data_IF_302123960193
#
_entry.id   IF_302123960193
#
_cell.length_a   1.000
_cell.length_b   1.000
_cell.length_c   1.000
_cell.angle_alpha   90.00
_cell.angle_beta   90.00
_cell.angle_gamma   90.00
#
_symmetry.space_group_name_H-M   'P 1'
#
loop_
_entity.id
_entity.type
_entity.pdbx_description
1 polymer ?
#
# COMPACT_ATOMS: atom_id res chain seq x y z
N UNK A 1 22.16 -11.51 -10.11
CA UNK A 1 20.79 -11.50 -11.01
C UNK A 1 19.42 -11.08 -9.81
N UNK A 2 19.48 -11.91 -8.93
CA UNK A 2 18.39 -11.71 -8.18
C UNK A 2 18.36 -10.61 -7.11
N UNK A 3 19.32 -9.74 -6.77
CA UNK A 3 19.11 -8.48 -5.78
C UNK A 3 19.01 -7.26 -6.62
N UNK A 4 19.30 -7.20 -8.39
CA UNK A 4 18.54 -6.53 -9.27
C UNK A 4 16.78 -6.36 -9.58
N UNK A 5 16.88 -7.42 -9.57
CA UNK A 5 14.76 -7.73 -9.47
C UNK A 5 14.52 -7.26 -8.41
N UNK A 6 14.85 -8.03 -7.12
CA UNK A 6 14.16 -7.41 -5.91
C UNK A 6 14.32 -5.40 -5.54
N UNK A 7 15.45 -5.13 -6.31
CA UNK A 7 15.68 -3.43 -6.39
C UNK A 7 15.03 -2.86 -7.10
N UNK A 8 14.66 -3.63 -8.08
CA UNK A 8 13.53 -2.84 -9.34
C UNK A 8 12.29 -2.86 -8.46
N UNK A 9 12.16 -3.87 -8.13
CA UNK A 9 10.96 -4.12 -7.36
C UNK A 9 10.51 -3.49 -6.07
N UNK A 10 11.86 -2.86 -5.30
CA UNK A 10 11.11 -2.17 -4.29
C UNK A 10 11.05 -0.35 -4.72
N UNK A 11 11.80 0.18 -5.89
CA UNK A 11 11.81 0.87 -5.81
C UNK A 11 10.61 1.42 -6.67
N UNK A 12 9.70 0.30 -6.87
CA UNK A 12 8.66 0.42 -8.09
C UNK A 12 7.35 0.91 -6.66
N UNK A 13 7.52 -0.15 -6.10
CA UNK A 13 6.78 -0.10 -4.64
C UNK A 13 6.82 1.27 -3.86
N UNK A 14 7.89 1.58 -3.79
CA UNK A 14 7.77 2.67 -2.98
C UNK A 14 7.39 4.43 -4.21
N UNK A 15 7.43 4.00 -4.73
CA UNK A 15 6.25 4.93 -6.11
C UNK A 15 5.07 4.51 -5.73
N UNK A 16 4.57 4.04 -4.42
CA UNK A 16 2.83 3.31 -4.67
C UNK A 16 2.85 2.33 -5.72
N UNK A 17 3.73 2.21 -6.62
CA UNK A 17 3.24 0.91 -7.59
C UNK A 17 2.80 -0.78 -7.48
N UNK A 18 1.59 -0.83 -7.71
CA UNK A 18 1.84 -2.52 -7.89
C UNK A 18 2.38 -3.16 -8.43
N UNK A 19 3.78 -3.88 -8.43
CA UNK A 19 4.06 -4.70 -9.32
C UNK A 19 4.30 -6.32 -9.10
N UNK A 20 3.90 -6.45 -10.79
CA UNK A 20 3.74 -7.96 -10.82
C UNK A 20 5.45 -8.25 -11.82
N UNK A 21 5.65 -9.25 -11.27
CA UNK A 21 6.43 -9.95 -12.17
C UNK A 21 6.16 -10.86 -13.09
N UNK A 22 6.56 -10.68 -14.55
CA UNK A 22 6.75 -11.69 -15.34
C UNK A 22 7.21 -12.88 -16.08
N UNK A 23 7.09 -13.70 -15.74
CA UNK A 23 8.11 -15.25 -16.24
C UNK A 23 7.49 -16.37 -16.70
N UNK A 24 8.86 -16.76 -18.14
CA UNK A 24 8.04 -17.78 -18.75
C UNK A 24 9.00 -19.22 -18.38
N UNK A 25 8.20 -20.33 -18.47
CA UNK A 25 9.03 -21.71 -19.21
C UNK A 25 8.51 -21.90 -20.11
N UNK A 26 9.67 -22.52 -20.73
CA UNK A 26 9.25 -23.47 -21.86
C UNK A 26 9.40 -25.25 -21.29
N UNK A 27 8.38 -25.83 -21.11
CA UNK A 27 8.28 -27.25 -20.69
C UNK A 27 7.57 -27.81 -21.92
N UNK A 28 8.07 -29.52 -22.26
CA UNK A 28 7.80 -30.19 -22.96
C UNK A 28 6.35 -30.41 -23.18
N UNK A 29 5.15 -30.76 -24.02
CA UNK A 29 3.84 -31.33 -23.27
C UNK A 29 4.02 -32.91 -22.82
N UNK A 30 3.02 -32.39 -21.69
CA UNK A 30 2.58 -33.93 -20.84
C UNK A 30 1.27 -33.97 -20.38
N UNK A 31 0.78 -35.05 -19.57
CA UNK A 31 -0.21 -35.22 -19.18
C UNK A 31 -0.09 -34.57 -17.81
N UNK A 32 -1.53 -34.12 -17.00
CA UNK A 32 -1.97 -33.80 -15.84
C UNK A 32 -1.65 -31.98 -15.92
N UNK A 33 -1.75 -31.10 -14.55
CA UNK A 33 -1.94 -30.29 -14.61
C UNK A 33 -0.54 -29.63 -13.84
N UNK A 34 -0.08 -27.78 -14.51
CA UNK A 34 1.33 -27.66 -13.67
C UNK A 34 1.04 -27.33 -12.02
N UNK A 35 2.09 -27.70 -11.32
CA UNK A 35 2.32 -27.86 -9.96
C UNK A 35 3.04 -26.32 -9.62
N UNK A 36 3.13 -26.30 -8.23
CA UNK A 36 3.81 -25.21 -7.43
C UNK A 36 6.11 -25.73 -7.83
N UNK A 37 5.98 -26.87 -8.24
CA UNK A 37 7.43 -27.33 -8.07
C UNK A 37 7.69 -26.79 -9.66
N UNK A 38 6.50 -26.76 -10.66
CA UNK A 38 6.93 -26.43 -12.24
C UNK A 38 7.68 -24.94 -11.95
N UNK A 39 6.73 -24.26 -10.88
CA UNK A 39 7.40 -22.64 -11.12
C UNK A 39 8.69 -22.42 -10.75
N UNK A 40 9.80 -23.01 -11.28
CA UNK A 40 10.71 -23.34 -10.49
C UNK A 40 11.87 -22.91 -11.90
N UNK A 41 13.10 -22.16 -11.72
CA UNK A 41 13.71 -22.29 -13.33
C UNK A 41 13.49 -21.23 -14.25
N UNK A 42 12.22 -20.26 -14.03
CA UNK A 42 11.86 -19.91 -15.12
C UNK A 42 12.75 -18.24 -15.76
N UNK A 43 12.31 -17.58 -16.43
CA UNK A 43 13.07 -16.42 -17.29
C UNK A 43 12.35 -15.46 -16.56
N UNK A 44 12.95 -14.31 -16.72
CA UNK A 44 12.15 -13.49 -16.20
C UNK A 44 11.98 -12.50 -17.55
N UNK A 45 11.00 -11.83 -17.94
CA UNK A 45 10.26 -11.36 -18.77
C UNK A 45 10.72 -9.79 -18.67
N UNK A 46 10.02 -9.19 -17.63
CA UNK A 46 9.89 -8.48 -16.98
C UNK A 46 9.38 -7.71 -15.94
N UNK A 47 8.31 -6.57 -15.75
CA UNK A 47 7.46 -6.54 -15.08
C UNK A 47 6.35 -5.67 -15.71
N UNK A 48 5.00 -5.42 -14.74
CA UNK A 48 3.66 -4.94 -14.94
C UNK A 48 3.81 -4.19 -13.48
N UNK A 49 3.14 -2.81 -14.07
CA UNK A 49 3.08 -1.79 -13.02
C UNK A 49 2.12 -1.33 -12.95
N UNK A 50 0.97 -1.40 -11.84
CA UNK A 50 -0.18 -0.98 -11.65
C UNK A 50 -0.28 0.61 -10.98
N UNK A 51 -0.98 1.44 -11.21
CA UNK A 51 -1.02 2.66 -10.90
C UNK A 51 -2.74 2.30 -10.22
N UNK A 52 -2.95 2.43 -8.92
CA UNK A 52 -4.62 3.15 -8.78
C UNK A 52 -4.21 5.04 -7.27
N UNK A 53 -4.68 5.66 -8.63
CA UNK A 53 -3.87 7.27 -7.95
C UNK A 53 -5.73 7.38 -7.93
N UNK A 54 -5.23 8.39 -6.46
CA UNK A 54 -6.35 9.27 -6.32
C UNK A 54 -7.33 9.72 -7.17
N UNK A 55 -8.44 9.84 -6.93
CA UNK A 55 -9.48 10.63 -7.78
C UNK A 55 -8.98 12.28 -8.17
N UNK A 56 -9.42 12.73 -9.19
CA UNK A 56 -8.84 13.94 -9.02
C UNK A 56 -9.65 15.06 -8.75
N UNK A 57 -10.80 14.90 -8.15
CA UNK A 57 -11.92 15.13 -7.36
C UNK A 57 -10.96 15.07 -5.87
N UNK A 58 -9.92 14.76 -5.55
CA UNK A 58 -9.76 14.40 -3.90
C UNK A 58 -9.00 15.53 -3.09
N UNK A 59 -8.47 15.51 -4.20
CA UNK A 59 -7.33 17.05 -3.66
C UNK A 59 -8.30 18.15 -3.36
N UNK A 60 -9.30 18.65 -4.60
CA UNK A 60 -10.54 19.52 -3.92
C UNK A 60 -11.06 19.46 -3.20
N UNK A 61 -11.68 18.14 -2.77
CA UNK A 61 -12.43 17.84 -1.61
C UNK A 61 -12.22 17.92 -0.36
N UNK A 62 -10.47 17.79 -0.05
CA UNK A 62 -10.16 17.61 1.08
C UNK A 62 -9.87 19.16 1.45
N UNK A 63 -9.44 20.03 0.40
CA UNK A 63 -9.34 21.91 0.50
C UNK A 63 -10.69 21.89 1.28
N UNK A 64 -11.54 21.51 0.09
CA UNK A 64 -12.85 22.35 0.70
C UNK A 64 -13.05 22.09 2.27
N UNK A 65 -13.32 21.13 2.52
CA UNK A 65 -13.34 20.04 3.61
C UNK A 65 -12.36 20.80 4.69
N UNK A 66 -11.31 21.38 4.63
CA UNK A 66 -10.25 21.89 5.61
C UNK A 66 -10.45 23.11 5.90
N UNK A 67 -10.98 23.75 4.41
CA UNK A 67 -11.71 25.29 4.80
C UNK A 67 -12.87 25.75 5.59
N UNK A 68 -13.72 24.43 6.00
CA UNK A 68 -14.94 24.66 6.51
C UNK A 68 -14.42 24.24 8.01
N UNK A 69 -13.32 23.53 8.58
CA UNK A 69 -12.95 23.29 9.43
C UNK A 69 -13.20 21.84 10.03
N UNK A 70 -13.26 20.79 8.85
CA UNK A 70 -13.51 19.29 9.18
C UNK A 70 -11.99 19.04 8.81
N UNK A 71 -11.70 18.40 10.13
CA UNK A 71 -10.48 17.47 9.96
C UNK A 71 -10.53 15.76 9.50
N UNK A 72 -10.05 15.69 8.07
CA UNK A 72 -9.86 14.77 7.70
C UNK A 72 -9.11 13.42 7.90
N UNK A 73 -9.87 11.93 8.64
CA UNK A 73 -8.40 11.31 8.75
C UNK A 73 -8.62 10.15 8.00
N UNK A 74 -7.06 9.33 7.46
CA UNK A 74 -6.80 8.30 6.75
C UNK A 74 -7.29 6.88 7.63
N UNK A 75 -8.01 6.08 7.09
CA UNK A 75 -7.68 4.61 7.62
C UNK A 75 -7.45 4.16 6.56
N UNK A 76 -6.47 2.86 6.36
CA UNK A 76 -5.99 2.12 5.44
C UNK A 76 -5.64 0.42 5.88
N UNK A 77 -5.77 -0.17 5.20
CA UNK A 77 -4.74 -1.25 5.49
C UNK A 77 -3.83 -1.82 4.67
N UNK A 78 -3.41 -0.91 3.88
CA UNK A 78 -2.21 -0.75 3.10
C UNK A 78 -0.59 -0.12 3.88
N UNK A 79 0.10 -0.49 3.57
CA UNK A 79 1.70 -0.41 4.13
C UNK A 79 1.77 1.16 4.44
N UNK A 80 2.91 1.86 5.50
CA UNK A 80 2.51 3.00 6.11
C UNK A 80 3.34 3.92 4.43
N UNK A 81 4.23 3.46 3.87
CA UNK A 81 4.89 3.84 2.77
C UNK A 81 3.91 4.27 1.35
N UNK A 82 3.38 3.61 1.19
CA UNK A 82 1.96 3.40 0.48
C UNK A 82 0.76 4.33 0.95
N UNK A 83 0.61 4.82 2.21
CA UNK A 83 -0.86 5.31 2.74
C UNK A 83 -0.18 6.23 2.81
N UNK A 84 0.97 6.73 3.30
CA UNK A 84 1.79 8.30 3.06
C UNK A 84 2.14 9.08 1.72
N UNK A 85 2.79 8.04 0.63
CA UNK A 85 2.49 8.65 -0.80
C UNK A 85 1.13 9.27 -1.18
N UNK A 86 0.19 8.08 -1.01
CA UNK A 86 -1.69 8.80 -1.21
C UNK A 86 -1.37 9.93 -0.51
N UNK A 87 -1.50 10.33 0.86
CA UNK A 87 -1.62 11.48 1.57
C UNK A 87 -0.91 12.90 0.85
N UNK A 88 0.58 12.60 0.57
CA UNK A 88 1.49 13.54 -0.55
C UNK A 88 0.48 14.11 -1.74
N UNK A 89 -0.01 12.99 -2.76
CA UNK A 89 -0.73 13.30 -3.82
C UNK A 89 -1.76 13.93 -3.74
N UNK A 90 -2.34 13.88 -2.47
CA UNK A 90 -3.52 14.48 -2.25
C UNK A 90 -3.92 16.02 -1.50
N UNK A 91 -2.58 16.42 -1.04
CA UNK A 91 -1.80 17.39 -0.37
C UNK A 91 -2.69 17.17 1.06
N UNK A 92 -2.55 16.04 1.71
CA UNK A 92 -2.94 15.71 3.09
C UNK A 92 -2.04 15.24 3.62
N UNK A 93 -1.24 16.33 4.98
CA UNK A 93 -0.30 16.02 5.82
C UNK A 93 -0.39 14.91 6.79
N UNK A 94 0.18 13.88 6.37
CA UNK A 94 0.39 12.39 6.88
C UNK A 94 0.40 12.63 8.62
N UNK A 95 1.74 13.37 8.81
CA UNK A 95 2.45 13.78 10.04
C UNK A 95 3.15 11.95 9.94
N UNK A 96 2.61 11.91 11.44
CA UNK A 96 3.33 10.59 12.26
C UNK A 96 2.27 9.27 11.98
N UNK A 97 2.79 8.48 11.35
CA UNK A 97 1.75 7.36 11.03
C UNK A 97 1.58 6.34 12.12
N UNK A 98 0.24 6.07 12.22
CA UNK A 98 0.42 5.32 13.60
C UNK A 98 -0.38 3.46 12.84
N UNK A 99 0.76 2.67 12.70
CA UNK A 99 0.29 1.27 12.58
C UNK A 99 -0.51 0.11 13.08
N UNK A 100 -1.43 -1.06 12.70
CA UNK A 100 -2.77 -1.28 13.09
C UNK A 100 -1.91 -1.79 14.78
N UNK A 101 -0.70 -2.91 14.61
CA UNK A 101 -0.11 -3.16 15.46
C UNK A 101 0.08 -2.63 16.56
N UNK A 102 0.26 -1.08 16.65
CA UNK A 102 0.24 -0.20 17.83
C UNK A 102 -0.51 0.67 18.44
N UNK A 103 -2.10 -0.15 17.56
CA UNK A 103 -3.26 0.01 18.38
C UNK A 103 -3.34 -1.10 19.19
N UNK A 104 -2.71 -2.11 19.10
CA UNK A 104 -2.79 -3.45 19.67
C UNK A 104 -2.54 -3.49 21.35
N UNK A 105 -3.51 -3.03 21.86
CA UNK A 105 -2.89 -3.23 23.63
C UNK A 105 -3.60 -2.10 24.26
N UNK A 106 -3.97 -0.99 23.32
CA UNK A 106 -4.25 0.71 23.67
C UNK A 106 -5.51 0.53 24.38
N UNK A 107 -6.01 1.09 25.75
CA UNK A 107 -7.14 1.52 25.72
C UNK A 107 -7.82 2.51 25.03
N UNK A 108 -9.54 2.10 25.46
CA UNK A 108 -10.02 3.16 24.76
C UNK A 108 -9.57 4.82 24.84
N UNK A 109 -9.25 5.19 25.88
CA UNK A 109 -8.82 6.82 26.00
C UNK A 109 -7.83 6.76 25.99
N UNK A 110 -6.79 6.03 25.18
CA UNK A 110 -5.47 6.40 24.74
C UNK A 110 -5.67 6.15 23.25
N UNK A 111 -6.61 5.33 22.97
CA UNK A 111 -7.14 5.31 21.44
C UNK A 111 -7.53 6.78 20.90
N UNK A 112 -8.40 7.06 21.88
CA UNK A 112 -9.26 8.45 21.47
C UNK A 112 -8.20 9.69 21.51
N UNK A 113 -7.15 9.73 22.46
CA UNK A 113 -6.14 10.58 22.36
C UNK A 113 -5.20 10.58 21.32
N UNK A 114 -4.79 9.52 20.94
CA UNK A 114 -3.96 8.96 19.27
C UNK A 114 -4.95 9.72 18.40
N UNK A 115 -6.29 8.75 18.13
CA UNK A 115 -6.71 9.54 17.00
C UNK A 115 -7.26 11.24 17.16
N UNK A 116 -7.46 11.47 17.68
CA UNK A 116 -7.22 13.01 17.92
C UNK A 116 -6.46 13.77 16.87
N UNK A 117 -5.17 13.18 17.59
CA UNK A 117 -3.79 13.93 16.84
C UNK A 117 -3.04 13.46 15.57
N UNK A 118 -3.95 11.91 15.33
CA UNK A 118 -3.10 11.06 14.00
C UNK A 118 -4.19 11.59 12.74
N UNK A 119 -3.41 12.02 11.62
CA UNK A 119 -3.88 11.98 10.32
C UNK A 119 -3.77 10.33 9.39
N UNK A 120 -3.17 9.79 9.55
CA UNK A 120 -2.92 8.55 8.99
C UNK A 120 -2.65 7.21 9.89
N UNK A 121 -3.39 6.66 10.00
CA UNK A 121 -3.61 4.84 9.88
C UNK A 121 -2.92 3.69 9.24
N UNK A 122 -2.35 2.84 8.95
CA UNK A 122 -2.21 2.24 8.08
C UNK A 122 -1.68 0.58 8.72
N UNK A 123 -2.10 -0.48 8.14
CA UNK A 123 -1.72 -1.63 7.86
C UNK A 123 -3.37 -1.99 9.04
N UNK A 124 -4.25 -1.32 9.25
CA UNK A 124 -5.31 -2.18 9.32
C UNK A 124 -6.08 -2.53 9.28
N UNK A 125 -6.84 -3.73 10.50
CA UNK A 125 -7.57 -4.84 10.46
C UNK A 125 -9.02 -4.44 10.48
N UNK A 126 -10.08 -5.01 9.92
CA UNK A 126 -11.22 -5.14 10.33
C UNK A 126 -11.56 -4.32 10.91
N UNK A 127 -11.15 -5.13 12.27
CA UNK A 127 -11.39 -5.11 13.64
C UNK A 127 -11.07 -3.38 14.10
N UNK A 128 -10.35 -2.88 13.33
CA UNK A 128 -9.51 -1.34 13.87
C UNK A 128 -10.02 -0.14 13.38
N UNK A 129 -11.48 -0.40 12.30
CA UNK A 129 -12.19 0.31 11.44
C UNK A 129 -13.56 0.08 12.10
#
# INVERSE_FOLDING_TARGET
MLRRVKRVTDTLNRQGLRVVAVATKYLPAREGDYQRIDESDLILEGYIAFLDPPKETTAPALKALKASGITVKILTGDSELVAAKVCHEVGLDAGDVVIGSSIEGLSDDELATLAQHTTLFARLTPMHK
#
